data_IF_476783090544
#
_entry.id   IF_476783090544
#
_cell.length_a   1.000
_cell.length_b   1.000
_cell.length_c   1.000
_cell.angle_alpha   90.00
_cell.angle_beta   90.00
_cell.angle_gamma   90.00
#
_symmetry.space_group_name_H-M   'P 1'
#
loop_
_entity.id
_entity.type
_entity.pdbx_description
1 polymer ?
#
# COMPACT_ATOMS: atom_id res chain seq x y z
N UNK A 1 -6.95 14.80 -0.15
CA UNK A 1 -6.59 15.93 -0.89
C UNK A 1 -5.73 16.02 -1.93
N UNK A 2 -3.87 15.28 -1.23
CA UNK A 2 -3.09 15.44 -1.59
C UNK A 2 -3.16 14.08 -3.31
N UNK A 3 -3.53 12.79 -3.05
CA UNK A 3 -3.67 12.00 -4.17
C UNK A 3 -4.43 12.84 -5.67
N UNK A 4 -5.87 13.06 -5.25
CA UNK A 4 -6.40 14.01 -6.15
C UNK A 4 -5.23 15.08 -7.11
N UNK A 5 -4.72 15.94 -5.79
CA UNK A 5 -3.69 16.45 -6.36
C UNK A 5 -2.65 16.01 -7.57
N UNK A 6 -2.19 15.41 -7.09
CA UNK A 6 -0.72 14.05 -7.71
C UNK A 6 -1.29 13.74 -8.90
N UNK A 7 -2.30 13.55 -9.02
CA UNK A 7 -3.09 12.39 -10.16
C UNK A 7 -3.82 14.19 -11.87
N UNK A 8 -3.54 14.48 -10.81
CA UNK A 8 -4.44 16.22 -11.72
C UNK A 8 -2.81 16.33 -12.13
N UNK A 9 -2.10 16.81 -11.67
CA UNK A 9 -0.77 17.13 -12.07
C UNK A 9 0.29 15.83 -12.82
N UNK A 10 -0.33 14.88 -12.75
CA UNK A 10 0.38 13.75 -13.65
C UNK A 10 1.41 12.95 -12.97
N UNK A 11 1.85 13.51 -11.73
CA UNK A 11 3.13 12.83 -10.65
C UNK A 11 3.17 11.76 -10.19
N UNK A 12 3.05 10.63 -10.91
CA UNK A 12 3.00 9.29 -10.81
C UNK A 12 3.71 8.53 -9.57
N UNK A 13 4.70 9.65 -9.44
CA UNK A 13 6.16 8.97 -8.25
C UNK A 13 4.92 9.50 -7.14
N UNK A 14 4.49 10.59 -6.91
CA UNK A 14 3.89 11.08 -5.55
C UNK A 14 2.63 10.58 -5.73
N UNK A 15 1.74 9.93 -7.05
CA UNK A 15 0.66 9.37 -6.32
C UNK A 15 0.86 7.52 -5.73
N UNK A 16 1.58 7.34 -6.16
CA UNK A 16 2.06 5.91 -5.42
C UNK A 16 2.55 6.56 -3.87
N UNK A 17 3.78 7.15 -3.96
CA UNK A 17 3.79 7.36 -2.46
C UNK A 17 2.50 7.18 -1.74
N UNK A 18 1.72 7.72 -1.80
CA UNK A 18 0.32 8.58 -1.41
C UNK A 18 -0.19 7.54 -1.15
N UNK A 19 -0.43 6.98 -2.13
CA UNK A 19 -1.07 5.14 -2.12
C UNK A 19 -0.35 4.42 -1.12
N UNK A 20 0.94 4.29 -1.08
CA UNK A 20 1.28 3.48 -0.07
C UNK A 20 1.27 4.03 1.53
N UNK A 21 1.43 5.38 2.14
CA UNK A 21 0.60 5.70 2.72
C UNK A 21 -0.48 5.53 3.05
N UNK A 22 -1.42 5.23 1.98
CA UNK A 22 -3.30 5.73 2.63
C UNK A 22 -3.19 3.69 2.66
N UNK A 23 -2.30 2.69 2.55
CA UNK A 23 -2.19 1.59 2.89
C UNK A 23 -2.09 1.22 4.22
N UNK A 24 -0.93 2.02 4.65
CA UNK A 24 -0.48 1.86 5.76
C UNK A 24 -1.46 2.51 7.07
N UNK A 25 -2.45 3.38 6.62
CA UNK A 25 -3.42 3.85 7.36
C UNK A 25 -4.35 2.90 7.67
N UNK A 26 -4.45 2.21 6.50
CA UNK A 26 -5.83 0.93 6.44
C UNK A 26 -5.11 0.03 7.45
N UNK A 27 -4.20 -0.06 7.34
CA UNK A 27 -3.32 -1.27 8.07
C UNK A 27 -3.69 -1.28 9.44
N UNK A 28 -3.04 0.11 9.90
CA UNK A 28 -3.22 0.50 11.30
C UNK A 28 -4.96 0.71 11.83
N UNK A 29 -6.27 0.34 11.05
CA UNK A 29 -7.02 0.53 11.43
C UNK A 29 -7.47 -0.58 11.26
N UNK A 30 -6.67 -2.01 10.91
CA UNK A 30 -7.03 -3.27 10.69
C UNK A 30 -8.09 -3.69 9.34
N UNK A 31 -7.99 -3.00 8.57
CA UNK A 31 -8.84 -3.14 7.09
C UNK A 31 -7.73 -3.43 6.19
N UNK A 32 -7.39 -5.03 6.20
CA UNK A 32 -6.74 -5.55 5.58
C UNK A 32 -6.56 -5.60 3.94
N UNK A 33 -7.97 -5.29 4.01
CA UNK A 33 -8.90 -5.30 2.65
C UNK A 33 -8.45 -3.92 1.70
N UNK A 34 -8.55 -3.25 2.49
CA UNK A 34 -8.51 -1.35 1.50
C UNK A 34 -7.20 -1.31 1.98
N UNK A 35 -6.26 -1.40 2.87
CA UNK A 35 -4.59 -1.47 2.84
C UNK A 35 -4.32 -2.05 1.78
N UNK A 36 -4.10 -3.72 1.33
CA UNK A 36 -3.59 -4.28 0.25
C UNK A 36 -4.31 -3.33 -0.89
N UNK A 37 -5.41 -3.15 -1.42
CA UNK A 37 -5.83 -2.30 -2.42
C UNK A 37 -4.89 -1.54 -2.63
N UNK A 38 -4.99 -0.24 -1.86
CA UNK A 38 -3.79 0.89 -2.05
C UNK A 38 -2.39 0.25 -2.22
N UNK A 39 -2.05 -0.84 -1.49
CA UNK A 39 -0.65 -1.08 -1.55
C UNK A 39 -0.35 -1.65 -3.40
N UNK A 40 -1.41 -2.62 -3.94
CA UNK A 40 -1.65 -2.90 -5.29
C UNK A 40 -1.50 -2.02 -6.23
N UNK A 41 -2.43 -0.93 -5.70
CA UNK A 41 -2.40 0.75 -6.62
C UNK A 41 -0.53 0.97 -6.75
N UNK A 42 -0.28 1.39 -5.67
CA UNK A 42 1.07 1.33 -5.31
C UNK A 42 2.34 1.21 -6.30
N UNK A 43 2.20 -0.36 -5.97
CA UNK A 43 2.81 -1.38 -6.39
C UNK A 43 2.17 -1.36 -8.33
N UNK A 44 1.60 -1.28 -8.82
CA UNK A 44 1.16 -1.25 -10.09
C UNK A 44 1.71 0.30 -11.14
N UNK A 45 2.14 1.26 -10.09
CA UNK A 45 2.40 2.37 -10.86
C UNK A 45 3.69 2.54 -10.46
N UNK A 46 4.34 1.97 -9.53
CA UNK A 46 6.00 1.48 -9.06
C UNK A 46 6.25 1.22 -10.17
N UNK A 47 6.32 -0.08 -10.79
CA UNK A 47 6.42 -0.85 -11.86
C UNK A 47 6.36 0.02 -13.13
N UNK A 48 5.16 0.85 -13.36
CA UNK A 48 5.30 1.42 -14.64
C UNK A 48 6.53 2.53 -14.74
N UNK A 49 6.95 2.97 -13.50
CA UNK A 49 7.71 4.53 -13.48
C UNK A 49 9.26 3.32 -13.39
N UNK A 50 9.30 1.62 -13.38
CA UNK A 50 10.83 1.21 -13.22
C UNK A 50 11.58 1.46 -12.04
N UNK A 51 10.88 1.89 -10.65
CA UNK A 51 11.27 2.02 -9.88
C UNK A 51 11.52 1.39 -9.18
N UNK A 52 12.64 0.13 -8.73
CA UNK A 52 12.67 -0.57 -7.77
C UNK A 52 13.10 0.12 -6.34
N UNK A 53 13.31 1.36 -6.05
CA UNK A 53 12.98 1.29 -4.36
C UNK A 53 11.56 1.41 -3.67
N UNK A 54 11.32 2.05 -5.09
CA UNK A 54 9.45 2.40 -4.60
C UNK A 54 8.93 0.49 -4.46
N UNK A 55 9.18 -0.25 -5.59
CA UNK A 55 8.74 -1.36 -5.61
C UNK A 55 8.91 -2.42 -4.46
N UNK A 56 10.62 -2.32 -4.09
CA UNK A 56 10.83 -2.37 -2.28
C UNK A 56 10.02 -1.97 -1.33
N UNK A 57 9.77 -0.66 -1.31
CA UNK A 57 9.05 -0.33 0.03
C UNK A 57 7.52 -1.03 -0.17
N UNK A 58 6.53 -0.84 -1.30
CA UNK A 58 5.34 -1.57 -1.39
C UNK A 58 5.41 -3.08 -1.05
N UNK A 59 6.56 -3.53 -1.78
CA UNK A 59 5.88 -5.55 -1.52
C UNK A 59 6.33 -5.35 -0.16
N UNK A 60 7.22 -4.66 0.80
CA UNK A 60 7.37 -4.96 2.37
C UNK A 60 6.22 -4.68 3.10
N UNK A 61 6.14 -3.29 3.05
CA UNK A 61 4.21 -3.28 3.71
C UNK A 61 3.39 -4.18 3.23
N UNK A 62 3.21 -4.76 2.19
CA UNK A 62 2.19 -5.62 1.63
C UNK A 62 2.52 -7.05 2.33
N UNK A 63 3.89 -7.40 2.79
CA UNK A 63 4.39 -8.60 3.28
C UNK A 63 4.35 -8.56 4.98
N UNK A 64 4.14 -7.12 5.60
CA UNK A 64 4.18 -7.18 6.87
C UNK A 64 2.12 -7.29 7.30
N UNK A 65 1.66 -7.07 6.34
CA UNK A 65 0.08 -6.60 6.67
C UNK A 65 -0.40 -8.34 6.09
N UNK A 66 0.33 -8.89 5.21
CA UNK A 66 0.01 -10.52 5.49
C UNK A 66 0.30 -11.20 6.88
N UNK A 67 1.32 -10.41 7.52
CA UNK A 67 1.87 -11.41 8.62
C UNK A 67 0.88 -11.22 9.85
N UNK A 68 0.81 -10.12 9.70
CA UNK A 68 -0.48 -9.24 10.86
C UNK A 68 -2.11 -9.91 10.79
N UNK A 69 -2.60 -10.09 9.50
CA UNK A 69 -3.57 -10.82 9.21
C UNK A 69 -3.81 -12.12 9.28
N UNK A 70 -2.03 -13.21 9.10
CA UNK A 70 -2.60 -14.23 9.35
C UNK A 70 -2.20 -14.35 10.75
N UNK A 71 -1.44 -13.70 11.86
CA UNK A 71 -1.67 -14.11 13.03
C UNK A 71 -2.88 -13.43 13.79
N UNK A 72 -3.64 -12.64 13.40
CA UNK A 72 -5.30 -12.10 13.92
C UNK A 72 -6.12 -13.39 13.55
N UNK A 73 -6.15 -14.21 11.98
CA UNK A 73 -6.73 -15.12 11.91
C UNK A 73 -6.52 -16.51 13.00
N UNK A 74 -5.20 -16.27 13.22
CA UNK A 74 -4.22 -17.46 14.51
C UNK A 74 -5.16 -17.16 15.85
N UNK A 75 -5.45 -15.61 16.09
CA UNK A 75 -5.40 -15.37 16.95
C UNK A 75 -7.36 -15.96 17.66
N UNK A 76 -8.06 -15.79 16.27
CA UNK A 76 -9.66 -16.16 16.30
C UNK A 76 -10.00 -17.12 16.68
N UNK A 77 -9.14 -18.03 15.84
CA UNK A 77 -9.13 -19.95 15.52
C UNK A 77 -8.66 -20.31 16.79
N UNK A 78 -8.55 -19.77 17.98
CA UNK A 78 -7.99 -20.06 19.64
C UNK A 78 -9.26 -19.48 20.47
#
# INVERSE_FOLDING_TARGET
RALLLARQLGDRNLEAWILDGIGRSYRDLGDASRSLQNYQAALTIARGLNDPKLIGVVLADMGEEYRINAEFNLALDR
#
